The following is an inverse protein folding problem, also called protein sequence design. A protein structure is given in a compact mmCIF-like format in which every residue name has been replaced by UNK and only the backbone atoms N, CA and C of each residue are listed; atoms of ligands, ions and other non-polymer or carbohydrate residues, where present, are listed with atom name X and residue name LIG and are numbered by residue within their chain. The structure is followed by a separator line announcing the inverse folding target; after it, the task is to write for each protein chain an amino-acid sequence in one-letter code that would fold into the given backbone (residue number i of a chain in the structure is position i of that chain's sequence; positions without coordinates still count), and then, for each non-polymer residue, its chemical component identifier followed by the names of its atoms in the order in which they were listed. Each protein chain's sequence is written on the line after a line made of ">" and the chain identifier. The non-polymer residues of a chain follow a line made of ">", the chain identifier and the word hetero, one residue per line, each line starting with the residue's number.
data_IF_442122919093
#
_entry.id   IF_442122919093
#
_cell.length_a   1.000
_cell.length_b   1.000
_cell.length_c   1.000
_cell.angle_alpha   90.00
_cell.angle_beta   90.00
_cell.angle_gamma   90.00
#
_symmetry.space_group_name_H-M   'P 1'
#
loop_
_entity.id
_entity.type
_entity.pdbx_description
1 polymer ?
#
# COMPACT_ATOMS: atom_id res chain seq x y z
N UNK A 1 5.19 -40.26 16.17
CA UNK A 1 3.78 -39.09 15.42
C UNK A 1 4.46 -38.00 14.95
N UNK A 2 5.29 -38.43 13.24
CA UNK A 2 5.88 -38.26 12.10
C UNK A 2 5.25 -36.39 12.08
N UNK A 3 6.04 -35.64 12.26
CA UNK A 3 5.24 -34.35 11.60
C UNK A 3 6.04 -33.57 10.23
N UNK A 4 5.45 -33.96 8.99
CA UNK A 4 5.84 -34.38 7.68
C UNK A 4 6.08 -32.05 7.45
N UNK A 5 7.23 -31.56 7.69
CA UNK A 5 7.72 -30.40 7.16
C UNK A 5 7.92 -30.15 5.79
N UNK A 6 6.76 -29.67 5.18
CA UNK A 6 6.60 -29.30 3.49
C UNK A 6 7.60 -28.02 3.61
N UNK A 7 7.89 -28.13 2.47
CA UNK A 7 8.78 -26.85 2.03
C UNK A 7 7.94 -27.10 0.14
N UNK A 8 8.35 -25.17 -0.26
CA UNK A 8 8.26 -25.24 -1.49
C UNK A 8 9.44 -24.66 -2.38
N UNK A 9 9.78 -25.23 -3.26
CA UNK A 9 10.61 -24.29 -3.68
C UNK A 9 10.50 -23.51 -4.97
N UNK A 10 10.86 -22.21 -4.81
CA UNK A 10 10.59 -21.65 -6.62
C UNK A 10 11.51 -21.41 -7.05
N UNK A 11 11.38 -21.70 -8.79
CA UNK A 11 12.20 -21.51 -9.43
C UNK A 11 11.98 -20.54 -10.82
N UNK A 12 12.99 -19.61 -10.76
CA UNK A 12 12.67 -18.61 -11.56
C UNK A 12 13.23 -18.95 -13.12
N UNK A 13 12.53 -19.10 -14.40
CA UNK A 13 13.24 -19.21 -15.64
C UNK A 13 13.88 -17.83 -15.73
N UNK A 14 14.81 -17.97 -16.45
CA UNK A 14 15.98 -16.33 -17.28
C UNK A 14 14.67 -16.05 -18.36
N UNK A 15 14.63 -14.80 -18.11
CA UNK A 15 13.56 -14.10 -19.65
C UNK A 15 14.29 -13.92 -20.93
N UNK A 16 14.02 -14.59 -21.81
CA UNK A 16 14.80 -14.16 -22.98
C UNK A 16 13.81 -13.22 -23.52
N UNK A 17 14.85 -11.94 -24.00
CA UNK A 17 14.65 -10.73 -24.79
C UNK A 17 14.09 -10.20 -25.46
N UNK A 18 12.80 -10.75 -26.21
CA UNK A 18 11.89 -10.23 -27.32
C UNK A 18 11.50 -9.60 -27.23
N UNK A 19 11.72 -8.63 -27.77
CA UNK A 19 11.35 -7.13 -28.12
C UNK A 19 9.41 -7.81 -29.12
N UNK A 20 8.55 -7.00 -27.92
CA UNK A 20 7.22 -7.58 -28.91
C UNK A 20 6.39 -5.88 -28.38
N UNK A 21 5.79 -4.98 -29.62
CA UNK A 21 5.25 -4.35 -29.80
C UNK A 21 3.65 -4.91 -29.53
N UNK A 22 2.88 -4.21 -28.72
CA UNK A 22 1.78 -4.32 -28.89
C UNK A 22 0.90 -3.01 -29.26
N UNK A 23 0.23 -3.21 -30.43
CA UNK A 23 -0.46 -2.20 -30.68
C UNK A 23 -1.90 -1.74 -29.67
N UNK A 24 -1.93 -0.72 -29.47
CA UNK A 24 -3.22 -0.19 -29.12
C UNK A 24 -4.73 -0.27 -29.58
N UNK A 25 -5.24 -1.24 -29.62
CA UNK A 25 -6.59 -1.18 -29.98
C UNK A 25 -7.73 0.01 -29.60
N UNK A 26 -8.32 0.93 -30.63
CA UNK A 26 -9.30 2.25 -30.10
C UNK A 26 -10.59 1.49 -29.89
N UNK A 27 -11.28 1.59 -28.49
CA UNK A 27 -12.73 1.31 -28.45
C UNK A 27 -13.26 3.21 -28.23
N UNK A 28 -14.58 2.80 -29.29
CA UNK A 28 -15.57 3.76 -29.41
C UNK A 28 -16.15 3.60 -28.35
N UNK A 29 -16.55 4.96 -28.00
CA UNK A 29 -17.57 5.40 -26.90
C UNK A 29 -19.04 5.44 -27.74
N UNK A 30 -19.91 4.93 -27.07
CA UNK A 30 -21.31 5.32 -27.26
C UNK A 30 -21.84 5.80 -26.24
N UNK A 31 -22.89 7.02 -26.89
CA UNK A 31 -23.03 8.13 -26.31
C UNK A 31 -24.67 8.10 -26.06
N UNK A 32 -25.02 7.29 -24.89
CA UNK A 32 -26.54 7.28 -24.37
C UNK A 32 -27.53 8.86 -24.16
N UNK A 33 -28.35 9.33 -24.66
CA UNK A 33 -28.93 10.70 -24.67
C UNK A 33 -29.41 10.89 -22.93
N UNK A 34 -29.11 12.21 -22.68
CA UNK A 34 -29.58 13.02 -21.86
C UNK A 34 -31.08 13.15 -21.54
N UNK A 35 -31.67 12.83 -20.75
CA UNK A 35 -33.29 13.34 -20.01
C UNK A 35 -33.15 14.13 -19.45
N UNK A 36 -33.59 15.23 -19.66
CA UNK A 36 -33.88 16.67 -19.03
C UNK A 36 -35.10 16.64 -18.31
N UNK A 37 -35.31 16.36 -17.00
CA UNK A 37 -36.46 16.92 -16.31
C UNK A 37 -36.69 18.13 -16.22
N UNK A 38 -37.60 18.57 -16.94
CA UNK A 38 -38.70 20.01 -16.45
C UNK A 38 -39.25 19.88 -14.86
N UNK A 39 -38.70 20.68 -14.17
CA UNK A 39 -39.80 20.62 -12.28
C UNK A 39 -40.99 21.54 -13.04
N UNK A 40 -42.12 21.46 -13.44
CA UNK A 40 -43.01 22.73 -12.81
C UNK A 40 -43.46 22.98 -11.53
N UNK A 41 -43.28 24.24 -10.74
CA UNK A 41 -43.68 24.75 -9.70
C UNK A 41 -44.60 25.24 -9.82
N UNK A 42 -45.84 25.09 -9.47
CA UNK A 42 -46.94 26.22 -8.69
C UNK A 42 -47.96 24.83 -7.83
N UNK A 43 -48.88 25.30 -6.88
CA UNK A 43 -48.51 26.55 -5.63
C UNK A 43 -49.38 25.78 -5.30
N UNK A 44 -48.88 26.51 -3.34
CA UNK A 44 -50.42 26.71 -2.35
C UNK A 44 -50.97 25.54 -1.29
N UNK A 45 -50.57 25.75 -0.28
CA UNK A 45 -50.82 24.95 1.05
C UNK A 45 -51.45 26.29 1.21
N UNK A 46 -52.88 25.65 2.62
CA UNK A 46 -52.11 25.97 4.06
C UNK A 46 -53.43 24.53 4.36
N UNK A 47 -52.31 23.44 5.35
CA UNK A 47 -53.00 22.81 6.08
C UNK A 47 -53.11 23.85 7.19
N UNK A 48 -54.62 23.62 7.80
CA UNK A 48 -54.56 23.73 9.37
C UNK A 48 -55.84 22.27 9.60
N UNK A 49 -55.47 21.75 10.60
CA UNK A 49 -55.87 20.60 11.27
C UNK A 49 -57.26 19.85 11.42
N UNK A 50 -57.33 18.74 10.81
CA UNK A 50 -58.45 18.22 10.99
C UNK A 50 -58.33 16.90 11.86
N UNK A 51 -59.05 17.28 13.17
CA UNK A 51 -59.27 16.19 14.01
C UNK A 51 -60.35 15.42 13.56
N UNK A 52 -59.89 14.19 13.73
CA UNK A 52 -60.95 12.84 13.91
C UNK A 52 -62.18 13.00 12.82
N UNK A 53 -62.69 11.75 12.12
CA UNK A 53 -63.98 11.45 11.98
C UNK A 53 -63.82 9.58 12.01
N UNK A 54 -64.96 9.18 12.74
CA UNK A 54 -65.25 7.88 12.29
C UNK A 54 -66.53 7.25 12.42
N UNK A 55 -67.32 6.56 11.39
CA UNK A 55 -68.76 6.30 11.45
C UNK A 55 -70.28 6.71 11.89
N UNK A 56 -70.56 6.20 10.32
CA UNK A 56 -72.15 6.27 10.15
C UNK A 56 -73.45 6.64 10.64
N UNK A 57 -74.34 6.60 9.58
CA UNK A 57 -75.82 7.10 9.62
C UNK A 57 -76.30 7.07 10.80
N UNK A 58 -77.45 8.24 10.69
CA UNK A 58 -79.12 8.13 10.17
C UNK A 58 -79.75 8.86 10.59
N UNK A 59 -80.69 9.18 9.21
CA UNK A 59 -81.97 10.17 9.73
C UNK A 59 -83.58 9.51 9.42
N UNK A 60 -84.48 10.40 10.64
CA UNK A 60 -85.70 10.12 10.43
C UNK A 60 -86.37 11.60 9.94
N UNK A 61 -87.94 11.44 10.16
CA UNK A 61 -88.26 11.18 10.17
C UNK A 61 -89.84 11.20 9.75
N UNK A 62 -90.87 10.57 10.39
CA UNK A 62 -92.21 10.00 9.89
C UNK A 62 -93.57 11.12 9.04
N UNK A 63 -94.11 11.13 8.60
CA UNK A 63 -95.25 11.88 8.87
C UNK A 63 -96.47 11.00 8.16
N UNK A 64 -97.11 10.89 8.64
CA UNK A 64 -98.50 10.21 8.69
C UNK A 64 -99.75 11.37 7.86
N UNK A 65 -100.70 11.02 7.16
CA UNK A 65 -102.31 11.13 6.95
C UNK A 65 -103.07 10.76 5.46
N UNK A 66 -104.31 10.45 5.90
CA UNK A 66 -105.06 10.19 4.48
C UNK A 66 -105.33 8.62 3.99
N UNK A 67 -106.50 8.12 4.60
CA UNK A 67 -107.66 8.11 4.33
C UNK A 67 -108.11 7.20 3.32
N UNK A 68 -108.59 6.00 3.49
CA UNK A 68 -109.58 5.47 2.41
C UNK A 68 -110.41 5.85 1.32
N UNK A 69 -110.57 5.51 -0.10
CA UNK A 69 -111.39 5.40 -0.68
C UNK A 69 -111.77 3.70 -1.50
N UNK A 70 -112.97 3.27 -1.26
CA UNK A 70 -113.17 2.08 -2.04
C UNK A 70 -112.82 1.52 -3.52
N UNK A 71 -112.32 0.19 -3.60
CA UNK A 71 -113.24 -0.59 -4.48
C UNK A 71 -112.62 -2.11 -4.06
N UNK A 72 -113.47 -3.01 -4.54
CA UNK A 72 -114.17 -4.33 -4.87
C UNK A 72 -113.32 -5.33 -5.09
N UNK A 73 -113.15 -6.28 -4.27
CA UNK A 73 -113.42 -7.63 -5.07
C UNK A 73 -112.03 -7.75 -5.85
N UNK A 74 -111.40 -9.18 -5.15
CA UNK A 74 -110.04 -10.27 -5.02
C UNK A 74 -110.35 -10.57 -6.84
N UNK A 75 -109.25 -11.20 -7.17
CA UNK A 75 -108.29 -12.11 -7.26
C UNK A 75 -106.70 -12.16 -7.47
N UNK A 76 -105.41 -12.25 -6.92
CA UNK A 76 -104.32 -12.08 -7.66
C UNK A 76 -102.97 -12.63 -6.18
N UNK A 77 -103.37 -13.61 -5.74
CA UNK A 77 -102.45 -14.21 -4.57
C UNK A 77 -101.26 -14.87 -6.21
N UNK A 78 -101.11 -14.83 -7.03
CA UNK A 78 -100.36 -15.58 -8.12
C UNK A 78 -99.27 -14.75 -8.39
N UNK A 79 -99.44 -13.80 -8.60
CA UNK A 79 -98.37 -12.50 -9.42
C UNK A 79 -97.19 -12.26 -8.24
N UNK A 80 -97.08 -12.23 -7.22
CA UNK A 80 -96.76 -11.82 -5.63
C UNK A 80 -95.21 -12.66 -5.66
N UNK A 81 -96.25 -14.28 -5.59
CA UNK A 81 -95.34 -15.40 -5.29
C UNK A 81 -94.24 -15.49 -6.76
N UNK A 82 -95.04 -15.12 -7.63
CA UNK A 82 -93.54 -15.14 -9.03
C UNK A 82 -92.63 -13.99 -8.69
N UNK A 83 -93.12 -12.90 -8.50
CA UNK A 83 -92.31 -11.60 -8.26
C UNK A 83 -90.86 -11.71 -7.24
N UNK A 84 -91.63 -12.40 -6.11
CA UNK A 84 -90.34 -13.03 -5.07
C UNK A 84 -89.32 -13.76 -5.42
N UNK A 85 -89.81 -14.87 -5.98
CA UNK A 85 -89.16 -15.62 -6.92
C UNK A 85 -88.01 -15.16 -7.76
N UNK A 86 -88.36 -14.42 -8.60
CA UNK A 86 -87.70 -13.75 -9.49
C UNK A 86 -86.75 -12.37 -9.01
N UNK A 87 -86.92 -12.45 -7.99
CA UNK A 87 -86.16 -11.43 -7.09
C UNK A 87 -85.39 -11.50 -6.39
N UNK A 88 -85.72 -13.17 -5.64
CA UNK A 88 -84.19 -13.54 -4.95
C UNK A 88 -83.28 -14.05 -6.20
N UNK A 89 -84.01 -15.12 -7.15
CA UNK A 89 -82.97 -15.06 -8.37
C UNK A 89 -82.05 -13.89 -9.26
N UNK A 90 -82.60 -12.89 -9.24
CA UNK A 90 -81.92 -11.29 -9.14
C UNK A 90 -80.80 -11.15 -8.04
N UNK A 91 -81.33 -11.31 -6.96
CA UNK A 91 -80.22 -11.03 -6.03
C UNK A 91 -79.07 -12.43 -5.83
N UNK A 92 -79.58 -13.20 -5.92
CA UNK A 92 -78.33 -14.53 -5.91
C UNK A 92 -77.22 -14.13 -6.95
N UNK A 93 -77.84 -13.69 -8.53
CA UNK A 93 -76.71 -13.38 -9.79
C UNK A 93 -76.11 -12.22 -9.35
N UNK A 94 -76.54 -11.04 -8.65
CA UNK A 94 -75.89 -10.15 -8.39
C UNK A 94 -74.82 -10.05 -7.50
N UNK A 95 -75.06 -11.25 -6.19
CA UNK A 95 -74.16 -11.70 -5.27
C UNK A 95 -73.04 -13.02 -5.85
N UNK A 96 -73.46 -13.66 -6.98
CA UNK A 96 -72.38 -14.39 -8.16
C UNK A 96 -71.70 -13.26 -8.56
N UNK A 97 -72.18 -11.67 -9.11
CA UNK A 97 -71.66 -10.97 -10.09
C UNK A 97 -70.41 -10.48 -9.20
N UNK A 98 -70.88 -9.68 -8.34
CA UNK A 98 -70.17 -9.05 -6.95
C UNK A 98 -68.60 -9.89 -6.30
N UNK A 99 -68.88 -11.17 -5.97
CA UNK A 99 -68.24 -12.39 -5.99
C UNK A 99 -66.98 -12.83 -6.33
N UNK A 100 -67.66 -13.05 -8.31
CA UNK A 100 -66.94 -13.18 -8.91
C UNK A 100 -65.95 -12.10 -9.51
N UNK A 101 -66.77 -10.83 -9.41
CA UNK A 101 -65.25 -9.42 -9.30
C UNK A 101 -64.46 -9.35 -8.39
N UNK A 102 -64.75 -9.05 -7.13
CA UNK A 102 -63.93 -9.48 -5.72
C UNK A 102 -62.58 -10.40 -5.88
N UNK A 103 -63.11 -11.61 -6.43
CA UNK A 103 -61.50 -12.70 -6.81
C UNK A 103 -61.07 -12.18 -7.86
N UNK A 104 -62.05 -11.95 -9.19
CA UNK A 104 -60.70 -11.01 -10.35
C UNK A 104 -59.82 -10.14 -9.63
N UNK A 105 -60.45 -9.35 -9.23
CA UNK A 105 -59.94 -7.94 -8.71
C UNK A 105 -58.84 -8.22 -7.61
N UNK A 106 -58.74 -9.10 -6.76
CA UNK A 106 -57.94 -10.04 -6.02
C UNK A 106 -56.85 -10.99 -6.82
N UNK A 107 -56.99 -11.52 -7.56
CA UNK A 107 -56.18 -12.32 -8.41
C UNK A 107 -55.59 -11.43 -8.84
N UNK A 108 -55.92 -10.37 -9.96
CA UNK A 108 -55.19 -9.32 -10.77
C UNK A 108 -54.06 -8.67 -10.00
N UNK A 109 -54.54 -7.93 -8.39
CA UNK A 109 -53.83 -7.09 -7.84
C UNK A 109 -52.57 -8.44 -6.90
N UNK A 110 -52.78 -9.27 -6.96
CA UNK A 110 -51.89 -10.45 -6.22
C UNK A 110 -50.96 -10.62 -7.70
N UNK A 111 -51.11 -11.16 -8.80
CA UNK A 111 -50.14 -10.62 -9.67
C UNK A 111 -49.26 -9.24 -9.99
N UNK A 112 -49.83 -8.55 -9.80
CA UNK A 112 -49.52 -7.18 -9.50
C UNK A 112 -48.21 -6.55 -8.41
N UNK A 113 -49.02 -7.14 -7.08
CA UNK A 113 -48.21 -6.88 -5.98
C UNK A 113 -46.77 -8.18 -6.07
N UNK A 114 -46.63 -9.09 -6.68
CA UNK A 114 -45.76 -10.20 -6.93
C UNK A 114 -45.17 -9.28 -8.00
N UNK A 115 -45.28 -8.96 -9.21
CA UNK A 115 -44.45 -8.49 -10.10
C UNK A 115 -43.16 -7.52 -9.45
N UNK A 116 -44.38 -6.29 -8.47
CA UNK A 116 -43.49 -5.22 -8.40
C UNK A 116 -42.68 -5.61 -7.17
N UNK A 117 -43.00 -6.75 -6.03
CA UNK A 117 -42.07 -7.24 -5.13
C UNK A 117 -40.84 -7.71 -6.11
N UNK A 118 -40.62 -8.29 -7.22
CA UNK A 118 -39.42 -9.03 -8.00
C UNK A 118 -38.91 -7.58 -8.14
N UNK A 119 -39.53 -6.42 -9.11
CA UNK A 119 -39.16 -5.66 -9.34
C UNK A 119 -37.87 -4.71 -8.79
N UNK A 120 -38.57 -4.85 -7.51
CA UNK A 120 -38.12 -4.03 -5.91
C UNK A 120 -36.88 -4.75 -5.91
N UNK A 121 -36.59 -6.31 -5.80
CA UNK A 121 -35.79 -7.37 -5.47
C UNK A 121 -34.89 -7.46 -6.69
N UNK A 122 -34.88 -7.30 -8.27
CA UNK A 122 -33.96 -6.83 -8.93
C UNK A 122 -33.40 -5.42 -8.81
N UNK A 123 -33.53 -4.75 -8.25
CA UNK A 123 -33.17 -2.96 -8.42
C UNK A 123 -32.27 -3.18 -7.17
N UNK A 124 -32.92 -4.31 -6.07
CA UNK A 124 -31.64 -3.73 -4.38
C UNK A 124 -30.98 -4.76 -4.87
N UNK A 125 -30.39 -6.03 -5.72
CA UNK A 125 -29.67 -6.48 -6.10
C UNK A 125 -28.59 -5.81 -7.08
N UNK A 126 -29.18 -5.19 -7.69
CA UNK A 126 -28.79 -4.55 -9.23
C UNK A 126 -27.73 -3.48 -8.38
N UNK A 127 -28.31 -2.51 -7.42
CA UNK A 127 -27.69 -1.55 -6.30
C UNK A 127 -26.70 -2.05 -5.64
N UNK A 128 -26.74 -3.48 -5.14
CA UNK A 128 -25.31 -4.17 -4.38
C UNK A 128 -24.37 -4.62 -5.24
N UNK A 129 -24.41 -4.70 -6.32
CA UNK A 129 -23.88 -5.66 -7.14
C UNK A 129 -22.99 -3.99 -7.70
N UNK A 130 -23.41 -3.41 -8.02
CA UNK A 130 -23.20 -1.85 -8.10
C UNK A 130 -21.86 -1.33 -7.05
N UNK A 131 -22.39 -1.58 -5.47
CA UNK A 131 -21.93 -1.45 -4.91
C UNK A 131 -20.26 -2.34 -4.55
N UNK A 132 -20.72 -3.21 -4.57
CA UNK A 132 -19.63 -4.52 -4.95
C UNK A 132 -18.53 -4.29 -6.15
N UNK A 133 -19.00 -3.95 -7.27
CA UNK A 133 -18.21 -3.73 -8.34
C UNK A 133 -17.16 -2.42 -7.93
N UNK A 134 -17.84 -1.46 -7.36
CA UNK A 134 -16.90 -0.34 -6.44
C UNK A 134 -15.57 -0.50 -5.79
N UNK A 135 -16.26 -1.83 -4.86
CA UNK A 135 -15.47 -2.02 -4.07
C UNK A 135 -14.19 -2.86 -4.43
N UNK A 136 -14.70 -4.03 -5.56
CA UNK A 136 -13.61 -4.36 -6.04
C UNK A 136 -12.77 -3.77 -7.34
N UNK A 137 -13.19 -3.08 -7.83
CA UNK A 137 -12.40 -2.14 -8.17
C UNK A 137 -11.11 -1.24 -7.70
N UNK A 138 -11.90 -0.70 -6.16
CA UNK A 138 -10.58 -0.51 -5.09
C UNK A 138 -9.68 -0.98 -4.86
N UNK A 139 -10.24 -2.55 -4.72
CA UNK A 139 -8.89 -3.42 -3.98
C UNK A 139 -8.22 -3.95 -5.38
N UNK A 140 -8.48 -3.95 -6.28
CA UNK A 140 -7.72 -4.05 -8.01
C UNK A 140 -6.52 -3.01 -7.90
N UNK A 141 -7.45 -1.88 -7.83
CA UNK A 141 -6.62 -0.46 -8.13
C UNK A 141 -5.46 -1.08 -6.78
N UNK A 142 -5.17 -1.02 -5.44
CA UNK A 142 -4.38 -1.07 -4.29
C UNK A 142 -3.48 -2.23 -4.37
N UNK A 143 -4.17 -3.46 -4.93
CA UNK A 143 -3.37 -4.38 -5.06
C UNK A 143 -1.99 -4.22 -6.60
N UNK A 144 -2.44 -3.48 -7.56
CA UNK A 144 -1.77 -3.00 -8.61
C UNK A 144 -0.71 -2.11 -8.10
N UNK A 145 -1.35 -0.85 -7.13
CA UNK A 145 -0.34 -0.27 -6.82
C UNK A 145 0.83 -0.97 -5.53
N UNK A 146 0.20 -1.91 -5.02
CA UNK A 146 1.29 -2.87 -4.08
C UNK A 146 2.01 -3.50 -4.94
N UNK A 147 1.82 -4.32 -6.14
CA UNK A 147 2.66 -4.57 -7.04
C UNK A 147 3.74 -3.70 -7.25
N UNK A 148 3.12 -2.20 -7.96
CA UNK A 148 4.35 -1.54 -8.71
C UNK A 148 5.31 -1.18 -7.36
N UNK A 149 4.82 -0.68 -6.16
CA UNK A 149 5.62 -0.75 -4.93
C UNK A 149 6.73 -1.77 -4.78
N UNK A 150 6.35 -2.71 -4.82
CA UNK A 150 7.19 -3.77 -4.71
C UNK A 150 7.89 -4.03 -5.57
N UNK A 151 7.74 -3.65 -6.83
CA UNK A 151 8.80 -4.06 -7.78
C UNK A 151 9.88 -2.37 -8.59
N UNK A 152 8.96 -1.27 -7.41
CA UNK A 152 10.10 -0.63 -7.43
C UNK A 152 11.05 -0.76 -6.57
N UNK A 153 10.56 -1.35 -4.92
CA UNK A 153 11.88 -1.64 -4.44
C UNK A 153 12.55 -2.64 -4.26
N UNK A 154 12.25 -3.64 -5.08
CA UNK A 154 12.89 -4.51 -5.73
C UNK A 154 14.07 -4.35 -7.04
N UNK A 155 13.36 -3.25 -7.83
CA UNK A 155 14.27 -2.33 -8.68
C UNK A 155 14.97 -1.68 -8.16
N UNK A 156 14.67 -0.91 -7.00
CA UNK A 156 16.37 -0.48 -6.02
C UNK A 156 16.75 -1.10 -5.79
N UNK A 157 16.78 -2.60 -4.70
CA UNK A 157 17.36 -3.53 -4.45
C UNK A 157 18.76 -4.50 -5.10
N UNK A 158 17.86 -4.74 -6.56
CA UNK A 158 18.76 -4.83 -7.65
C UNK A 158 19.86 -4.03 -8.43
N UNK A 159 19.54 -2.53 -8.45
CA UNK A 159 19.95 -1.44 -8.87
C UNK A 159 21.51 -1.34 -8.21
N UNK A 160 21.42 -1.73 -6.90
CA UNK A 160 22.55 -1.70 -5.77
C UNK A 160 23.56 -2.73 -5.65
N UNK A 161 22.91 -3.58 -6.41
CA UNK A 161 24.05 -4.90 -7.29
C UNK A 161 25.33 -5.55 -6.80
N UNK A 162 25.27 -5.22 -5.31
CA UNK A 162 26.29 -5.27 -4.62
C UNK A 162 25.52 -5.88 -2.73
N UNK A 163 25.03 -6.84 -3.17
CA UNK A 163 24.86 -7.65 -1.60
C UNK A 163 26.02 -8.56 -1.28
N UNK A 164 26.79 -7.95 -0.85
CA UNK A 164 28.42 -8.23 -0.68
C UNK A 164 27.80 -9.78 0.65
N UNK A 165 27.16 -10.28 0.45
CA UNK A 165 27.28 -11.32 1.13
C UNK A 165 27.89 -12.73 0.85
N UNK A 166 28.70 -12.24 -0.11
CA UNK A 166 29.70 -13.91 -0.54
C UNK A 166 30.87 -13.34 0.16
N UNK A 167 31.44 -11.74 0.07
CA UNK A 167 32.37 -10.99 0.77
C UNK A 167 32.01 -11.23 2.29
N UNK A 168 31.15 -11.11 3.15
CA UNK A 168 31.08 -11.32 4.67
C UNK A 168 31.02 -13.12 4.70
N UNK A 169 30.67 -14.04 3.79
CA UNK A 169 30.42 -15.29 4.15
C UNK A 169 30.57 -16.02 2.82
N UNK A 170 31.76 -17.18 3.56
CA UNK A 170 32.46 -18.17 2.50
C UNK A 170 32.19 -19.41 2.86
N UNK A 171 31.84 -20.31 1.74
CA UNK A 171 31.32 -21.56 1.78
C UNK A 171 32.31 -22.07 1.68
N UNK A 172 32.48 -22.89 2.94
CA UNK A 172 33.51 -24.04 3.58
C UNK A 172 32.73 -25.23 3.34
N UNK A 173 33.74 -26.69 3.07
CA UNK A 173 33.69 -27.83 3.02
C UNK A 173 32.71 -28.03 3.83
N UNK A 174 32.71 -27.44 5.11
CA UNK A 174 31.92 -27.95 6.47
C UNK A 174 30.06 -26.74 6.66
N UNK A 175 30.33 -25.80 5.82
CA UNK A 175 29.31 -25.12 5.32
C UNK A 175 29.35 -23.65 5.12
N UNK A 176 28.52 -22.63 5.18
CA UNK A 176 28.40 -21.07 4.94
C UNK A 176 29.33 -20.54 6.22
N UNK A 177 30.26 -20.13 6.32
CA UNK A 177 30.86 -19.07 7.38
C UNK A 177 31.26 -17.79 7.21
N UNK A 178 30.79 -17.05 8.00
CA UNK A 178 30.01 -15.64 8.04
C UNK A 178 31.11 -15.03 8.66
N UNK A 179 32.15 -13.98 8.54
CA UNK A 179 32.91 -12.63 9.34
C UNK A 179 32.09 -11.60 9.67
N UNK A 180 32.18 -10.68 10.96
CA UNK A 180 31.72 -9.77 10.79
C UNK A 180 32.12 -8.44 9.90
N UNK A 181 33.26 -8.48 9.36
CA UNK A 181 34.02 -7.37 8.17
C UNK A 181 34.22 -8.31 6.95
N UNK A 182 34.16 -7.38 5.58
CA UNK A 182 34.38 -7.94 4.69
C UNK A 182 35.90 -8.96 4.56
N UNK A 183 36.00 -10.03 3.95
CA UNK A 183 37.77 -10.61 3.56
C UNK A 183 38.46 -9.51 3.49
N UNK A 184 40.13 -9.50 3.90
CA UNK A 184 41.10 -8.55 3.92
C UNK A 184 40.91 -7.41 4.68
N UNK A 185 39.28 -7.23 5.30
CA UNK A 185 39.19 -5.84 6.51
C UNK A 185 39.50 -6.02 7.64
N UNK A 186 39.83 -5.21 8.39
CA UNK A 186 40.63 -5.31 9.64
C UNK A 186 40.06 -4.68 10.72
N UNK A 187 39.20 -5.60 11.78
CA UNK A 187 38.05 -5.01 12.64
C UNK A 187 38.92 -4.08 13.56
N UNK A 188 38.11 -3.32 13.69
CA UNK A 188 38.40 -2.44 15.45
C UNK A 188 37.17 -1.88 16.19
N UNK A 189 36.87 -2.40 17.32
CA UNK A 189 35.99 -1.90 17.80
C UNK A 189 34.41 -3.11 16.99
N UNK A 190 33.52 -1.76 16.80
CA UNK A 190 32.43 -1.61 16.44
C UNK A 190 32.93 -1.34 14.43
N UNK A 191 33.71 -1.54 14.18
CA UNK A 191 34.31 -0.86 12.78
C UNK A 191 34.87 -1.97 12.19
N UNK A 192 34.98 -2.48 10.47
CA UNK A 192 35.82 -2.80 9.53
C UNK A 192 36.35 -1.41 8.95
N UNK A 193 37.99 -1.98 8.62
CA UNK A 193 38.38 -1.12 7.65
C UNK A 193 39.60 -1.71 6.55
N UNK A 194 39.50 -1.05 5.72
CA UNK A 194 40.34 -1.04 4.35
C UNK A 194 41.07 -0.18 3.85
N UNK A 195 42.68 -0.96 3.92
CA UNK A 195 43.71 -0.10 3.74
C UNK A 195 44.20 -0.62 2.45
N UNK A 196 44.08 0.61 1.38
CA UNK A 196 44.66 0.30 0.20
C UNK A 196 46.14 0.08 0.04
N UNK A 197 46.41 -0.84 -0.45
CA UNK A 197 48.35 -1.56 -0.24
C UNK A 197 49.08 -0.65 -1.94
N UNK A 198 48.02 -1.30 -3.12
CA UNK A 198 48.65 -1.67 -4.12
C UNK A 198 48.26 -0.50 -5.17
N UNK A 199 48.77 -0.43 -6.04
CA UNK A 199 48.66 0.40 -7.29
C UNK A 199 47.30 0.15 -8.24
N UNK A 200 46.69 0.97 -8.73
CA UNK A 200 46.61 2.70 -9.15
C UNK A 200 46.15 3.40 -7.70
N UNK A 201 46.79 4.26 -7.53
CA UNK A 201 46.11 5.13 -5.55
C UNK A 201 45.16 5.90 -6.97
N UNK A 202 44.45 6.71 -6.17
CA UNK A 202 43.07 7.24 -6.76
C UNK A 202 42.91 8.63 -5.76
N UNK A 203 42.50 9.60 -6.46
CA UNK A 203 42.14 11.20 -6.20
C UNK A 203 40.75 10.66 -4.68
N UNK A 204 41.05 11.79 -4.25
CA UNK A 204 39.99 11.86 -2.57
C UNK A 204 38.53 11.43 -2.92
N UNK A 205 38.32 12.03 -4.31
CA UNK A 205 36.87 11.96 -5.22
C UNK A 205 36.53 10.47 -5.18
N UNK A 206 37.49 9.74 -5.94
CA UNK A 206 37.83 8.62 -6.33
C UNK A 206 37.69 7.04 -5.42
N UNK A 207 38.33 7.74 -4.60
CA UNK A 207 38.65 7.18 -3.23
C UNK A 207 37.12 6.88 -2.43
N UNK A 208 36.49 7.95 -2.58
CA UNK A 208 35.39 7.96 -1.89
C UNK A 208 34.66 7.03 -2.84
N UNK A 209 34.20 7.45 -3.88
CA UNK A 209 33.67 6.18 -4.58
C UNK A 209 33.90 4.46 -4.98
N UNK A 210 34.84 4.43 -4.17
CA UNK A 210 36.08 3.17 -3.91
C UNK A 210 35.18 2.49 -2.76
N UNK A 211 35.12 3.50 -1.61
CA UNK A 211 34.24 2.82 -0.66
C UNK A 211 32.73 3.10 -0.56
N UNK A 212 31.99 3.75 -1.27
CA UNK A 212 30.88 4.06 -1.39
C UNK A 212 30.47 2.38 -2.41
N UNK A 213 31.38 1.86 -3.25
CA UNK A 213 30.97 0.51 -3.92
C UNK A 213 30.94 -0.56 -2.83
N UNK A 214 31.48 -0.28 -1.69
CA UNK A 214 31.21 -1.58 -0.64
C UNK A 214 30.65 -1.32 0.15
N UNK A 215 29.46 -0.35 0.23
CA UNK A 215 28.82 0.34 1.71
C UNK A 215 29.38 1.25 2.26
N UNK A 216 30.76 1.40 2.33
CA UNK A 216 31.67 1.99 3.21
C UNK A 216 31.65 3.39 3.22
N UNK A 217 32.16 4.18 3.31
CA UNK A 217 32.99 5.46 3.36
C UNK A 217 34.39 5.96 3.68
N UNK A 218 35.09 7.08 3.28
CA UNK A 218 36.54 6.73 3.57
C UNK A 218 36.13 6.98 4.77
N UNK A 219 37.85 6.53 5.96
CA UNK A 219 37.48 6.47 6.95
C UNK A 219 37.03 8.03 7.85
N UNK A 220 36.51 7.78 8.51
CA UNK A 220 36.15 9.02 9.82
C UNK A 220 37.59 8.95 11.15
N UNK A 221 37.82 10.03 11.59
CA UNK A 221 38.78 9.63 12.93
C UNK A 221 38.55 10.40 14.03
N UNK A 222 37.68 9.79 14.79
CA UNK A 222 37.22 10.88 15.95
C UNK A 222 37.51 10.72 17.15
N UNK A 223 38.38 9.48 17.56
CA UNK A 223 38.95 9.35 18.30
C UNK A 223 40.69 8.98 18.22
N UNK A 224 40.98 9.13 19.59
CA UNK A 224 42.66 8.74 19.36
C UNK A 224 42.92 7.47 19.21
N UNK A 225 42.02 5.77 19.63
CA UNK A 225 42.51 5.02 19.78
C UNK A 225 42.44 4.75 18.08
N UNK A 226 40.85 5.20 17.67
CA UNK A 226 41.30 5.16 16.35
C UNK A 226 42.47 5.86 15.46
N UNK A 227 42.81 6.91 15.61
CA UNK A 227 44.18 7.37 14.94
C UNK A 227 45.31 6.59 14.88
N UNK A 228 45.29 6.04 16.47
CA UNK A 228 46.50 5.30 16.36
C UNK A 228 46.39 3.82 15.83
N UNK A 229 45.81 3.37 16.20
CA UNK A 229 44.97 1.99 14.79
C UNK A 229 45.07 2.19 13.56
N UNK A 230 45.09 3.50 13.04
CA UNK A 230 45.21 3.80 11.29
C UNK A 230 46.78 3.79 11.41
N UNK A 231 47.68 4.46 12.01
CA UNK A 231 48.88 4.85 11.95
C UNK A 231 49.68 3.45 12.33
N UNK A 232 49.23 2.87 12.99
CA UNK A 232 49.88 0.89 13.35
C UNK A 232 49.56 0.29 12.30
N UNK A 233 48.70 0.30 11.15
CA UNK A 233 48.14 -0.46 9.94
C UNK A 233 48.78 -0.01 9.11
N UNK A 234 48.47 1.29 8.57
CA UNK A 234 49.20 2.59 7.26
C UNK A 234 50.44 2.46 7.27
N UNK A 235 50.47 1.59 6.22
CA UNK A 235 52.09 1.85 5.78
C UNK A 235 52.53 2.74 5.13
N UNK A 236 53.63 3.52 5.18
CA UNK A 236 54.65 4.46 4.50
C UNK A 236 55.00 3.79 3.12
N UNK A 237 55.03 4.92 1.77
CA UNK A 237 55.03 4.38 0.62
C UNK A 237 55.17 5.81 0.15
N UNK A 238 56.39 5.30 -1.32
CA UNK A 238 56.67 6.61 -2.07
C UNK A 238 57.73 7.57 -1.71
N UNK A 239 56.97 8.55 -0.45
CA UNK A 239 57.38 9.69 -0.55
C UNK A 239 57.18 10.05 1.37
N UNK A 240 57.75 11.32 1.68
CA UNK A 240 57.20 11.87 3.25
C UNK A 240 55.29 12.39 3.17
N UNK A 241 55.38 12.61 1.67
CA UNK A 241 54.22 13.74 0.94
C UNK A 241 53.15 12.88 0.59
N UNK A 242 53.39 11.21 0.65
CA UNK A 242 52.02 10.27 0.19
C UNK A 242 51.82 9.52 1.65
N UNK A 243 50.05 9.45 1.37
CA UNK A 243 49.90 9.05 2.77
C UNK A 243 48.65 8.45 2.75
N UNK A 244 47.42 8.14 3.50
CA UNK A 244 46.30 7.90 3.31
C UNK A 244 45.20 8.39 2.98
N UNK A 245 44.20 8.75 2.05
CA UNK A 245 42.93 9.45 2.15
C UNK A 245 42.07 9.46 3.00
N UNK A 246 41.38 10.37 3.98
CA UNK A 246 40.65 9.91 5.05
C UNK A 246 39.24 10.76 4.77
N UNK A 247 38.19 10.33 5.33
CA UNK A 247 36.99 11.38 5.20
C UNK A 247 36.98 12.76 5.25
N UNK A 248 37.99 12.97 5.57
CA UNK A 248 37.79 15.08 5.83
C UNK A 248 38.39 15.72 4.35
N UNK A 249 37.27 16.92 4.57
CA UNK A 249 37.51 17.92 3.55
C UNK A 249 37.09 19.08 4.02
N UNK A 250 38.17 20.10 3.15
CA UNK A 250 37.53 21.35 3.62
C UNK A 250 36.18 21.91 2.64
N UNK A 251 34.89 22.55 3.06
CA UNK A 251 34.33 23.12 2.69
C UNK A 251 34.22 24.39 3.48
N UNK A 252 33.84 25.70 2.38
CA UNK A 252 34.51 26.91 2.39
C UNK A 252 35.63 27.40 3.76
N UNK A 253 35.88 27.72 4.75
CA UNK A 253 36.70 27.98 5.50
C UNK A 253 37.06 26.74 6.82
N UNK A 254 35.45 25.57 6.65
CA UNK A 254 35.24 24.41 7.84
C UNK A 254 35.93 23.10 7.32
N UNK A 255 36.71 22.49 7.93
CA UNK A 255 36.79 21.23 7.89
C UNK A 255 35.53 20.43 8.21
N UNK A 256 35.33 19.00 7.22
CA UNK A 256 33.85 18.19 7.28
C UNK A 256 34.05 17.01 6.99
N UNK A 257 33.52 16.35 7.84
CA UNK A 257 33.78 14.77 7.39
C UNK A 257 32.96 14.15 6.62
N UNK A 258 32.91 13.75 5.66
CA UNK A 258 31.69 12.99 4.59
C UNK A 258 30.51 12.55 4.98
N UNK A 259 30.80 12.54 6.04
CA UNK A 259 29.12 12.42 6.88
C UNK A 259 27.81 13.44 7.03
N UNK A 260 28.94 15.30 6.77
CA UNK A 260 28.56 16.21 7.62
C UNK A 260 28.55 16.83 8.72
N UNK A 261 29.40 16.03 9.55
CA UNK A 261 29.40 16.70 10.70
C UNK A 261 30.88 17.27 10.89
N UNK A 262 30.92 18.75 11.15
CA UNK A 262 32.16 19.40 11.29
C UNK A 262 33.37 19.18 12.01
N UNK A 263 34.58 19.47 12.18
CA UNK A 263 35.71 18.86 12.35
C UNK A 263 35.62 19.58 14.06
N UNK A 264 35.77 18.79 15.13
CA UNK A 264 35.88 19.71 16.28
C UNK A 264 37.41 19.90 16.18
N UNK A 265 38.44 18.45 16.71
CA UNK A 265 39.83 19.09 16.67
C UNK A 265 40.16 17.48 16.09
N UNK A 266 41.56 17.80 15.29
CA UNK A 266 42.05 17.10 14.59
C UNK A 266 43.59 16.87 14.44
N UNK A 267 44.17 15.58 14.53
CA UNK A 267 46.21 15.61 14.60
C UNK A 267 46.77 16.39 13.56
N UNK A 268 46.87 17.50 13.48
CA UNK A 268 47.40 18.22 12.42
C UNK A 268 49.05 18.44 12.57
N UNK A 269 49.53 18.13 11.71
CA UNK A 269 50.79 18.36 11.46
C UNK A 269 51.38 19.59 11.79
N UNK A 270 50.66 20.61 11.15
CA UNK A 270 51.07 22.16 11.07
C UNK A 270 49.58 22.74 11.23
N UNK A 271 49.41 23.97 11.34
CA UNK A 271 48.02 24.99 11.38
C UNK A 271 47.36 25.03 9.99
N UNK A 272 46.45 23.83 10.23
CA UNK A 272 45.35 23.59 9.14
C UNK A 272 44.81 24.80 8.18
N UNK A 273 44.49 25.80 8.71
CA UNK A 273 44.09 26.69 7.92
C UNK A 273 45.36 27.30 7.19
N UNK A 274 46.52 27.57 7.31
CA UNK A 274 47.59 27.44 6.00
C UNK A 274 48.17 26.50 5.38
N UNK A 275 47.10 25.11 5.55
CA UNK A 275 47.70 23.82 4.08
C UNK A 275 46.96 24.72 2.50
N UNK A 276 47.79 23.27 2.06
CA UNK A 276 47.86 23.94 0.79
C UNK A 276 46.68 23.24 -0.30
N UNK A 277 45.93 22.79 0.89
CA UNK A 277 44.47 21.46 0.00
C UNK A 277 43.44 21.14 0.90
N UNK A 278 42.51 21.14 0.16
CA UNK A 278 40.99 20.58 0.96
C UNK A 278 40.70 19.26 1.17
N UNK A 279 41.67 18.79 0.77
CA UNK A 279 41.78 16.81 1.56
C UNK A 279 42.73 17.11 1.98
N UNK A 280 42.19 15.75 3.06
CA UNK A 280 42.72 15.33 4.18
C UNK A 280 44.01 14.07 4.24
N UNK A 281 45.20 13.82 4.15
CA UNK A 281 45.91 12.48 4.20
C UNK A 281 46.12 12.63 5.52
N UNK A 282 46.44 10.92 6.40
CA UNK A 282 46.90 10.17 7.38
C UNK A 282 48.38 9.89 6.81
N UNK A 283 49.14 10.17 7.55
CA UNK A 283 50.62 10.34 7.59
C UNK A 283 51.47 8.84 7.98
N UNK A 284 51.60 7.99 7.81
CA UNK A 284 51.99 6.99 8.56
C UNK A 284 53.57 7.13 9.00
N UNK A 285 54.13 7.59 8.24
CA UNK A 285 55.92 8.07 9.06
C UNK A 285 55.53 9.16 9.50
N UNK A 286 54.58 9.81 10.53
CA UNK A 286 54.93 10.79 11.37
C UNK A 286 54.46 10.35 13.01
N UNK A 287 54.56 10.91 13.63
CA UNK A 287 53.49 10.85 15.29
C UNK A 287 52.24 10.60 15.00
N UNK A 288 51.28 9.92 15.47
CA UNK A 288 50.23 9.49 15.42
C UNK A 288 49.15 10.30 15.44
N UNK A 289 49.30 11.35 16.28
CA UNK A 289 48.40 12.61 16.93
C UNK A 289 49.01 13.60 16.59
N UNK A 290 49.94 13.58 15.44
CA UNK A 290 50.58 14.57 14.58
C UNK A 290 50.94 14.47 12.85
N UNK A 291 49.85 13.68 12.17
CA UNK A 291 49.99 13.04 11.55
C UNK A 291 48.98 13.32 10.38
N UNK A 292 48.41 14.33 10.35
CA UNK A 292 46.98 14.41 9.43
C UNK A 292 47.87 15.90 8.48
N UNK A 293 47.73 16.06 7.25
CA UNK A 293 48.54 16.77 6.36
C UNK A 293 46.85 17.65 5.17
N UNK A 294 46.94 18.91 5.16
CA UNK A 294 46.17 18.97 3.96
C UNK A 294 46.92 18.79 2.99
N UNK A 295 45.85 17.94 1.15
CA UNK A 295 46.58 18.08 -0.08
C UNK A 295 45.40 18.47 -0.70
N UNK A 296 45.76 18.63 -2.06
CA UNK A 296 44.89 18.64 -3.32
C UNK A 296 44.10 17.23 -3.36
N UNK A 297 42.75 17.81 -3.22
CA UNK A 297 41.74 16.20 -3.25
C UNK A 297 42.39 15.82 -4.92
N UNK A 298 42.68 16.40 -5.91
CA UNK A 298 43.73 15.69 -7.20
C UNK A 298 44.15 14.66 -6.70
N UNK A 299 45.49 14.47 -6.09
CA UNK A 299 46.65 13.83 -5.85
C UNK A 299 46.34 13.00 -5.38
N UNK A 300 47.11 11.58 -6.64
CA UNK A 300 47.17 10.50 -6.14
C UNK A 300 47.71 9.60 -4.52
N UNK A 301 46.88 8.94 -4.22
CA UNK A 301 46.94 8.58 -3.07
C UNK A 301 46.36 7.49 -2.36
N UNK A 302 47.12 6.37 -1.75
CA UNK A 302 46.39 5.66 -0.92
C UNK A 302 44.90 6.00 -0.17
N UNK A 303 44.06 5.05 0.13
CA UNK A 303 42.63 5.74 1.00
C UNK A 303 42.64 4.18 2.13
N UNK A 304 42.12 4.57 2.90
CA UNK A 304 41.36 3.90 4.14
C UNK A 304 39.20 4.14 4.28
N UNK A 305 39.20 2.61 3.60
CA UNK A 305 37.74 2.47 3.74
C UNK A 305 37.28 2.14 5.38
N UNK A 306 36.06 2.62 6.04
CA UNK A 306 35.62 2.12 6.95
C UNK A 306 33.97 2.42 6.70
N UNK A 307 33.41 0.87 7.40
CA UNK A 307 32.04 0.38 7.59
C UNK A 307 32.13 -0.47 8.54
N UNK A 308 30.89 -0.18 9.38
CA UNK A 308 30.27 -1.02 11.04
C UNK A 308 30.45 -1.77 10.75
N UNK A 309 30.43 -2.75 11.50
CA UNK A 309 29.97 -4.08 11.38
C UNK A 309 29.13 -4.86 11.32
N UNK A 310 29.02 -6.01 10.43
CA UNK A 310 27.69 -6.67 10.50
C UNK A 310 27.07 -7.24 11.41
N UNK A 311 26.72 -7.04 11.88
CA UNK A 311 25.17 -7.16 13.41
C UNK A 311 24.25 -8.11 13.06
N UNK A 312 24.58 -9.85 12.80
CA UNK A 312 23.22 -10.47 12.51
C UNK A 312 22.24 -10.35 13.65
N UNK A 313 21.26 -9.88 13.16
CA UNK A 313 19.99 -10.29 13.98
C UNK A 313 20.30 -11.18 15.66
N UNK A 314 19.51 -11.34 16.04
CA UNK A 314 19.66 -12.07 17.69
C UNK A 314 19.56 -13.65 17.50
N UNK A 315 18.34 -13.80 16.26
CA UNK A 315 17.78 -14.98 15.64
C UNK A 315 18.86 -15.65 15.19
N UNK A 316 19.65 -15.42 14.15
CA UNK A 316 20.52 -16.11 13.65
C UNK A 316 21.82 -16.47 14.36
N UNK A 317 22.26 -15.55 15.52
CA UNK A 317 22.67 -16.05 16.47
C UNK A 317 22.85 -17.46 17.27
N UNK A 318 21.53 -18.16 17.45
CA UNK A 318 21.14 -18.86 17.89
C UNK A 318 20.97 -20.08 16.94
N UNK A 319 21.22 -20.12 15.75
CA UNK A 319 21.00 -21.05 14.82
C UNK A 319 22.99 -21.29 14.88
N UNK A 320 23.64 -20.62 14.77
CA UNK A 320 25.35 -21.03 14.83
C UNK A 320 25.79 -21.77 16.36
N UNK A 321 25.56 -21.72 17.61
CA UNK A 321 25.43 -22.42 18.31
C UNK A 321 24.75 -23.51 18.42
N UNK A 322 24.12 -23.93 17.71
CA UNK A 322 23.54 -25.69 17.66
C UNK A 322 24.49 -26.82 16.84
N UNK A 323 25.22 -26.39 15.90
CA UNK A 323 25.99 -27.20 14.64
C UNK A 323 27.70 -27.33 16.27
N UNK A 324 27.81 -26.96 17.51
CA UNK A 324 28.56 -28.19 18.27
C UNK A 324 28.56 -28.99 18.19
N UNK A 325 29.93 -30.52 18.25
CA UNK A 325 29.38 -31.52 18.43
C UNK A 325 28.96 -31.93 19.38
N UNK A 326 28.10 -32.55 19.73
CA UNK A 326 27.74 -33.09 21.39
C UNK A 326 28.56 -34.14 21.36
N UNK A 327 29.39 -34.09 22.38
CA UNK A 327 30.52 -35.26 23.16
C UNK A 327 29.44 -35.58 24.03
#
# INVERSE_FOLDING_TARGET
>A
MEEELFYSTVCFKPFDNQKSTVEVAKFEESVYAEVKIKRSTSQTAPETSAAECSLDKSVLPAHDSLTEAKDATTPTFSVYRRATVILGLLCFLLLAGLTAVSVFIYIHMSKYNNILAQHIQEKATNLQLLADKEVLERERARLKTQGEQMNGTLDFILKKSRFLVDEYCQSTGNGVQCTPCFQNWIQNGSSCYYFMKDWPWKSWTESQEYCKGYGAQLAIIDSVEEQEFINRHAQSYYDEYHGYWMGLSKKKETWVWSTGAELEEGFWVDDPLKGYGECVLSMPSKNPLKSWLSAYCYMRNRWICEVEVLTWPTFLQAQQNQSGPST
#
